data_IF_044171360689
#
_entry.id   IF_044171360689
#
_cell.length_a   1.000
_cell.length_b   1.000
_cell.length_c   1.000
_cell.angle_alpha   90.00
_cell.angle_beta   90.00
_cell.angle_gamma   90.00
#
_symmetry.space_group_name_H-M   'P 1'
#
loop_
_entity.id
_entity.type
_entity.pdbx_description
1 polymer ?
#
# COMPACT_ATOMS: atom_id res chain seq x y z
N UNK A 1 61.53 -7.86 51.00
CA UNK A 1 61.67 -7.40 49.56
C UNK A 1 60.67 -8.90 48.50
N UNK A 2 60.10 -9.75 49.15
CA UNK A 2 58.89 -10.50 49.09
C UNK A 2 57.96 -9.95 48.73
N UNK A 3 57.31 -9.63 49.75
CA UNK A 3 56.35 -9.15 49.99
C UNK A 3 56.29 -7.85 48.99
N UNK A 4 56.79 -6.65 49.27
CA UNK A 4 56.72 -5.43 48.18
C UNK A 4 56.43 -6.26 46.35
N UNK A 5 57.37 -7.54 46.09
CA UNK A 5 57.75 -7.96 44.69
C UNK A 5 56.06 -8.47 44.51
N UNK A 6 55.59 -9.04 45.33
CA UNK A 6 54.07 -9.56 45.24
C UNK A 6 52.77 -8.28 45.26
N UNK A 7 52.92 -7.41 45.81
CA UNK A 7 52.24 -6.25 45.96
C UNK A 7 52.35 -5.94 44.19
N UNK A 8 53.18 -5.55 43.61
CA UNK A 8 53.52 -4.90 42.15
C UNK A 8 52.92 -6.17 41.08
N UNK A 9 53.08 -7.59 41.64
CA UNK A 9 52.48 -8.23 40.41
C UNK A 9 51.08 -8.29 40.68
N UNK A 10 50.54 -7.91 41.76
CA UNK A 10 49.11 -8.14 41.91
C UNK A 10 48.40 -6.90 41.09
N UNK A 11 49.08 -5.62 41.64
CA UNK A 11 48.80 -4.15 40.75
C UNK A 11 48.99 -4.40 39.51
N UNK A 12 49.77 -5.25 38.80
CA UNK A 12 50.59 -5.15 37.19
C UNK A 12 49.34 -6.22 36.72
N UNK A 13 49.04 -6.92 37.84
CA UNK A 13 47.67 -7.83 37.06
C UNK A 13 46.82 -7.34 37.02
N UNK A 14 46.06 -6.90 37.81
CA UNK A 14 45.00 -5.73 37.75
C UNK A 14 44.67 -5.09 36.40
N UNK A 15 46.37 -3.74 36.44
CA UNK A 15 45.87 -3.72 35.31
C UNK A 15 46.03 -4.13 33.67
N UNK A 16 46.73 -5.07 33.59
CA UNK A 16 46.45 -5.85 32.09
C UNK A 16 45.02 -6.44 32.59
N UNK A 17 44.38 -6.86 33.70
CA UNK A 17 43.07 -7.27 33.52
C UNK A 17 42.30 -6.06 32.89
N UNK A 18 42.18 -4.99 33.51
CA UNK A 18 41.57 -3.28 33.15
C UNK A 18 41.79 -3.59 31.65
N UNK A 19 43.06 -2.98 31.16
CA UNK A 19 43.20 -2.90 29.57
C UNK A 19 42.69 -3.98 28.61
N UNK A 20 42.37 -5.68 29.07
CA UNK A 20 42.21 -6.45 28.20
C UNK A 20 40.04 -6.33 28.46
N UNK A 21 39.75 -5.80 29.14
CA UNK A 21 38.37 -5.57 29.01
C UNK A 21 37.74 -4.73 28.71
N UNK A 22 39.04 -3.45 28.86
CA UNK A 22 38.29 -2.57 28.17
C UNK A 22 38.74 -2.58 26.25
N UNK A 23 39.84 -3.38 26.22
CA UNK A 23 39.79 -3.60 24.58
C UNK A 23 38.60 -4.53 23.84
N UNK A 24 38.13 -5.68 25.18
CA UNK A 24 37.05 -6.59 24.74
C UNK A 24 35.72 -5.68 24.69
N UNK A 25 35.13 -4.73 25.14
CA UNK A 25 34.14 -4.10 25.28
C UNK A 25 34.38 -3.04 23.93
N UNK A 26 35.64 -2.36 23.87
CA UNK A 26 35.52 -1.86 22.57
C UNK A 26 35.22 -3.16 20.93
N UNK A 27 36.13 -3.88 21.25
CA UNK A 27 35.78 -5.09 19.86
C UNK A 27 34.63 -5.54 20.09
N UNK A 28 33.85 -6.07 21.06
CA UNK A 28 32.38 -6.06 21.45
C UNK A 28 31.34 -5.31 20.81
N UNK A 29 31.40 -3.84 21.80
CA UNK A 29 30.83 -2.80 20.87
C UNK A 29 30.75 -2.56 19.32
N UNK A 30 32.34 -2.54 19.07
CA UNK A 30 31.93 -2.84 17.36
C UNK A 30 31.41 -3.74 16.63
N UNK A 31 30.87 -4.99 16.96
CA UNK A 31 30.74 -6.29 16.25
C UNK A 31 29.40 -6.10 16.40
N UNK A 32 28.41 -5.46 17.89
CA UNK A 32 27.52 -5.23 18.07
C UNK A 32 26.90 -4.31 17.02
N UNK A 33 27.59 -3.20 17.06
CA UNK A 33 27.34 -2.17 15.95
C UNK A 33 27.00 -2.63 14.27
N UNK A 34 28.28 -3.41 14.20
CA UNK A 34 28.28 -4.38 12.78
C UNK A 34 27.24 -4.94 12.95
N UNK A 35 26.68 -5.54 13.47
CA UNK A 35 25.56 -6.57 13.53
C UNK A 35 24.37 -5.97 13.67
N UNK A 36 24.15 -4.84 14.19
CA UNK A 36 22.89 -3.64 14.37
C UNK A 36 22.54 -3.19 12.61
N UNK A 37 23.81 -2.70 11.72
CA UNK A 37 24.15 -2.02 10.49
C UNK A 37 23.18 -3.66 9.62
N UNK A 38 24.02 -4.82 9.53
CA UNK A 38 23.27 -5.67 8.89
C UNK A 38 22.74 -6.09 9.19
N UNK A 39 21.76 -6.24 10.37
CA UNK A 39 20.16 -6.16 10.41
C UNK A 39 19.58 -5.15 9.69
N UNK A 40 19.82 -4.06 10.26
CA UNK A 40 19.07 -3.05 9.40
C UNK A 40 18.95 -3.15 7.82
N UNK A 41 20.47 -3.58 6.86
CA UNK A 41 20.20 -3.96 5.86
C UNK A 41 19.82 -5.14 5.02
N UNK A 42 19.49 -5.91 5.92
CA UNK A 42 18.89 -7.34 5.91
C UNK A 42 17.00 -7.31 5.62
N UNK A 43 16.94 -5.74 6.73
CA UNK A 43 15.02 -5.78 6.79
C UNK A 43 14.94 -4.90 5.53
N UNK A 44 15.68 -3.80 4.67
CA UNK A 44 16.07 -2.87 4.02
C UNK A 44 15.48 -4.13 2.71
N UNK A 45 16.36 -5.30 2.59
CA UNK A 45 16.32 -6.23 1.63
C UNK A 45 15.00 -6.65 1.20
N UNK A 46 14.53 -7.51 2.57
CA UNK A 46 13.62 -8.41 2.88
C UNK A 46 11.90 -7.20 2.87
N UNK A 47 12.22 -6.02 2.85
CA UNK A 47 10.84 -5.07 2.51
C UNK A 47 11.13 -4.78 0.84
N UNK A 48 12.11 -4.67 0.36
CA UNK A 48 12.37 -4.36 -1.21
C UNK A 48 11.92 -5.84 -2.12
N UNK A 49 11.81 -7.06 -1.63
CA UNK A 49 11.93 -8.40 -2.13
C UNK A 49 10.45 -8.31 -1.95
N UNK A 50 9.43 -8.26 -0.83
CA UNK A 50 8.17 -8.35 -0.89
C UNK A 50 7.42 -6.87 -1.23
N UNK A 51 8.20 -6.26 -1.82
CA UNK A 51 7.72 -5.22 -2.55
C UNK A 51 7.75 -5.48 -4.03
N UNK A 52 8.94 -6.18 -4.77
CA UNK A 52 8.76 -6.92 -5.52
C UNK A 52 8.37 -8.04 -6.00
N UNK A 53 7.86 -9.05 -4.86
CA UNK A 53 6.91 -10.08 -5.25
C UNK A 53 5.58 -9.66 -5.07
N UNK A 54 5.30 -8.08 -5.02
CA UNK A 54 3.62 -8.24 -5.02
C UNK A 54 3.23 -7.27 -6.33
N UNK A 55 4.27 -7.40 -7.35
CA UNK A 55 4.13 -6.94 -8.80
C UNK A 55 3.00 -7.31 -9.54
N UNK A 56 2.84 -8.83 -9.00
CA UNK A 56 1.52 -9.54 -10.27
C UNK A 56 0.23 -8.38 -9.88
N UNK A 57 0.36 -7.82 -8.83
CA UNK A 57 -0.88 -7.11 -8.38
C UNK A 57 -0.87 -5.42 -8.83
N UNK A 58 0.28 -5.04 -8.39
CA UNK A 58 0.70 -3.65 -8.81
C UNK A 58 1.24 -3.42 -10.42
N UNK A 59 0.70 -2.71 -11.23
CA UNK A 59 1.88 -2.39 -12.42
C UNK A 59 2.84 -1.28 -11.77
N UNK A 60 4.03 -2.04 -12.42
CA UNK A 60 5.67 -1.58 -12.21
C UNK A 60 5.88 -0.96 -13.47
N UNK A 61 6.36 0.63 -13.58
CA UNK A 61 7.04 0.88 -14.37
C UNK A 61 8.33 0.46 -14.45
N UNK A 62 9.13 0.20 -15.53
CA UNK A 62 10.47 0.16 -15.93
C UNK A 62 11.58 1.12 -14.88
N UNK A 63 10.78 1.83 -13.88
CA UNK A 63 12.09 2.86 -13.55
C UNK A 63 11.36 2.51 -11.82
N UNK A 64 10.30 2.21 -11.72
CA UNK A 64 9.92 1.92 -10.13
C UNK A 64 10.72 0.02 -9.69
N UNK A 65 10.84 -0.55 -11.51
CA UNK A 65 11.47 -1.83 -10.88
C UNK A 65 12.67 -1.81 -10.74
N UNK A 66 13.34 -0.66 -11.63
CA UNK A 66 14.92 -0.44 -11.87
C UNK A 66 14.91 0.23 -10.19
N UNK A 67 14.39 1.11 -9.86
CA UNK A 67 14.68 1.61 -8.29
C UNK A 67 14.81 0.85 -7.44
N UNK A 68 13.87 -0.73 -7.22
CA UNK A 68 13.79 -1.46 -6.19
C UNK A 68 15.24 -2.27 -6.54
N UNK A 69 15.45 -2.83 -7.61
CA UNK A 69 16.77 -3.42 -7.85
C UNK A 69 17.83 -3.08 -7.18
N UNK A 70 18.00 -1.39 -7.70
CA UNK A 70 19.32 -0.75 -7.37
C UNK A 70 19.50 -0.70 -5.38
N UNK A 71 18.19 -0.47 -5.20
CA UNK A 71 18.02 -0.56 -3.78
C UNK A 71 18.19 -1.87 -2.84
N UNK A 72 17.47 -2.93 -3.72
CA UNK A 72 18.93 -4.24 -3.29
C UNK A 72 20.04 -4.34 -3.42
N UNK A 73 20.85 -4.37 -4.79
CA UNK A 73 22.05 -3.80 -4.74
C UNK A 73 22.83 -2.67 -3.75
N UNK A 74 22.75 -1.82 -3.74
CA UNK A 74 22.97 -1.24 -2.65
C UNK A 74 22.77 -1.61 -0.86
N UNK A 75 21.89 -2.33 -0.88
CA UNK A 75 22.00 -3.02 0.53
C UNK A 75 22.61 -4.10 0.42
N UNK A 76 22.95 -4.63 -0.37
CA UNK A 76 24.08 -6.09 -0.66
C UNK A 76 25.43 -5.42 -0.53
N UNK A 77 25.47 -4.32 -1.29
CA UNK A 77 26.87 -3.81 -1.28
C UNK A 77 27.16 -3.39 -0.05
N UNK A 78 26.41 -2.78 1.23
CA UNK A 78 26.76 -2.30 2.01
C UNK A 78 26.86 -3.73 2.67
N UNK A 79 26.20 -4.66 2.69
CA UNK A 79 26.20 -5.69 3.93
C UNK A 79 27.74 -6.61 3.14
N UNK A 80 28.15 -6.39 2.06
CA UNK A 80 29.43 -7.09 1.83
C UNK A 80 30.60 -6.80 2.28
N UNK A 81 29.89 -5.02 2.26
CA UNK A 81 31.30 -4.06 2.75
C UNK A 81 31.85 -4.41 4.53
N UNK A 82 30.38 -4.45 5.25
CA UNK A 82 29.75 -5.02 6.75
C UNK A 82 31.15 -5.99 6.52
N UNK A 83 30.75 -7.31 5.91
CA UNK A 83 31.13 -8.59 6.02
C UNK A 83 32.12 -9.37 4.68
N UNK A 84 33.37 -8.69 4.54
CA UNK A 84 33.90 -9.43 3.45
C UNK A 84 34.42 -10.44 3.20
N UNK A 85 34.48 -11.49 4.10
CA UNK A 85 34.70 -13.32 4.55
C UNK A 85 33.24 -13.40 4.11
N UNK A 86 32.24 -13.00 3.89
CA UNK A 86 31.04 -13.89 2.92
C UNK A 86 31.24 -14.08 1.98
N UNK A 87 31.25 -15.55 1.79
CA UNK A 87 31.14 -15.70 -0.07
C UNK A 87 30.06 -15.84 -0.60
N UNK A 88 28.66 -15.97 0.75
CA UNK A 88 27.08 -16.20 0.42
C UNK A 88 26.68 -14.41 -0.53
N UNK A 89 27.31 -13.49 0.30
CA UNK A 89 26.76 -11.88 0.42
C UNK A 89 27.20 -11.73 -0.92
N UNK A 90 28.94 -11.73 -1.54
CA UNK A 90 29.65 -11.49 -2.71
C UNK A 90 28.62 -12.17 -4.12
N UNK A 91 28.38 -13.37 -3.81
CA UNK A 91 27.74 -14.58 -4.78
C UNK A 91 26.29 -13.60 -5.34
N UNK A 92 25.56 -13.04 -3.77
CA UNK A 92 24.43 -12.15 -3.87
C UNK A 92 24.54 -11.16 -4.49
N UNK A 93 25.36 -10.10 -4.39
CA UNK A 93 25.64 -9.16 -4.81
C UNK A 93 25.59 -9.26 -6.25
N UNK A 94 26.72 -10.35 -6.95
CA UNK A 94 27.31 -9.87 -8.51
C UNK A 94 25.48 -10.73 -8.93
N UNK A 95 24.89 -11.41 -8.69
CA UNK A 95 23.16 -11.88 -8.82
C UNK A 95 22.23 -10.45 -9.05
N UNK A 96 22.30 -9.60 -8.18
CA UNK A 96 21.54 -8.59 -7.99
C UNK A 96 21.99 -6.97 -9.09
N UNK A 97 23.24 -7.28 -9.20
CA UNK A 97 24.57 -6.74 -10.35
C UNK A 97 24.25 -6.94 -11.57
N UNK A 98 23.60 -8.11 -11.86
CA UNK A 98 23.41 -9.12 -13.06
C UNK A 98 21.81 -8.28 -13.04
N UNK A 99 21.39 -8.90 -12.47
CA UNK A 99 19.84 -8.14 -12.38
C UNK A 99 19.81 -6.96 -12.83
N UNK A 100 20.34 -5.79 -12.49
CA UNK A 100 20.50 -4.35 -13.11
C UNK A 100 20.95 -3.92 -14.19
N UNK A 101 21.96 -4.88 -14.96
CA UNK A 101 22.38 -4.80 -15.91
C UNK A 101 21.25 -5.33 -17.03
N UNK A 102 20.63 -6.33 -16.64
CA UNK A 102 19.82 -6.87 -17.41
C UNK A 102 18.29 -5.81 -17.95
N UNK A 103 17.61 -6.29 -19.22
CA UNK A 103 17.14 -5.05 -19.70
C UNK A 103 15.34 -5.43 -18.53
N UNK A 104 14.78 -4.54 -17.95
CA UNK A 104 13.48 -4.77 -16.90
C UNK A 104 12.56 -4.32 -18.00
N UNK A 105 11.66 -5.34 -18.18
CA UNK A 105 10.02 -5.20 -18.65
C UNK A 105 9.00 -4.85 -16.96
N UNK A 106 9.02 -4.09 -16.94
CA UNK A 106 7.74 -3.31 -16.44
C UNK A 106 6.09 -3.85 -16.56
N UNK A 107 5.41 -4.30 -16.03
CA UNK A 107 4.36 -4.05 -16.56
C UNK A 107 3.64 -2.71 -16.65
N UNK A 108 4.46 -1.79 -17.69
CA UNK A 108 3.31 -1.07 -18.42
C UNK A 108 1.85 -0.71 -18.31
N UNK A 109 1.39 -1.59 -18.05
CA UNK A 109 0.15 -1.97 -18.15
C UNK A 109 -0.96 -1.18 -17.65
N UNK A 110 -1.76 0.23 -18.42
CA UNK A 110 -2.64 0.88 -17.48
C UNK A 110 -3.90 -0.03 -16.64
N UNK A 111 -3.90 -1.11 -17.50
CA UNK A 111 -4.91 -1.99 -17.10
C UNK A 111 -4.76 -2.32 -16.13
N UNK A 112 -5.26 -1.90 -14.85
CA UNK A 112 -5.88 -2.67 -13.67
C UNK A 112 -6.73 -3.61 -13.42
N UNK A 113 -6.24 -5.01 -13.27
CA UNK A 113 -7.11 -6.17 -13.00
C UNK A 113 -7.30 -5.91 -10.97
N UNK A 114 -8.61 -5.65 -10.76
CA UNK A 114 -9.25 -5.44 -9.90
C UNK A 114 -9.49 -6.80 -9.08
N UNK A 115 -9.46 -7.03 -7.80
CA UNK A 115 -9.73 -8.25 -6.93
C UNK A 115 -10.86 -8.18 -6.86
N UNK A 116 -11.54 -9.26 -6.60
CA UNK A 116 -13.09 -9.19 -6.04
C UNK A 116 -12.93 -9.13 -4.42
N UNK A 117 -12.07 -9.26 -4.03
CA UNK A 117 -12.06 -9.68 -1.94
C UNK A 117 -11.49 -8.55 -1.95
N UNK A 118 -12.44 -7.92 -1.00
CA UNK A 118 -12.41 -6.66 -0.41
C UNK A 118 -10.29 -6.35 0.41
N UNK A 119 -10.46 -7.72 0.69
CA UNK A 119 -9.00 -7.79 1.64
C UNK A 119 -8.04 -8.05 0.35
N UNK A 120 -8.11 -8.29 -0.45
CA UNK A 120 -7.16 -8.09 -1.38
C UNK A 120 -6.94 -6.56 -1.76
N UNK A 121 -7.95 -5.62 -2.15
CA UNK A 121 -8.62 -4.33 -2.50
C UNK A 121 -7.42 -3.42 -1.24
N UNK A 122 -8.01 -4.01 -0.28
CA UNK A 122 -6.68 -3.15 1.18
C UNK A 122 -5.35 -3.88 1.01
N UNK A 123 -5.05 -4.81 0.54
CA UNK A 123 -3.39 -5.60 0.77
C UNK A 123 -3.07 -4.55 -0.67
N UNK A 124 -3.84 -4.17 -1.77
CA UNK A 124 -3.12 -3.46 -2.81
C UNK A 124 -3.09 -2.27 -2.68
N UNK A 125 -3.99 -1.33 -2.07
CA UNK A 125 -3.82 0.00 -1.49
C UNK A 125 -2.63 0.12 -0.70
N UNK A 126 -2.79 -0.96 0.75
CA UNK A 126 -1.21 -1.00 0.95
C UNK A 126 0.14 -1.04 0.41
N UNK A 127 0.30 -1.84 -0.49
CA UNK A 127 1.35 -2.22 -1.32
C UNK A 127 1.33 -0.90 -1.57
N UNK A 128 0.65 -0.08 -3.10
CA UNK A 128 1.04 1.03 -3.24
C UNK A 128 1.56 2.24 -2.71
N UNK A 129 1.38 2.18 -1.07
CA UNK A 129 1.27 2.96 -0.03
C UNK A 129 2.70 2.79 0.07
N UNK A 130 3.21 1.88 0.68
CA UNK A 130 4.44 0.84 0.91
C UNK A 130 5.70 1.52 -0.20
N UNK A 131 5.17 1.45 -1.02
CA UNK A 131 6.18 1.32 -2.46
C UNK A 131 6.12 3.26 -2.75
N UNK A 132 5.58 4.25 -2.89
CA UNK A 132 5.49 5.52 -1.97
C UNK A 132 6.71 5.67 -1.36
N UNK A 133 6.41 5.01 -0.16
CA UNK A 133 7.45 5.81 1.07
C UNK A 133 8.60 4.98 0.65
N UNK A 134 9.06 3.83 0.05
CA UNK A 134 9.72 3.57 -0.52
C UNK A 134 10.05 4.30 -1.44
N UNK A 135 9.97 4.68 -2.30
CA UNK A 135 10.50 5.67 -3.69
C UNK A 135 10.80 7.12 -3.23
N UNK A 136 9.85 7.75 -2.19
CA UNK A 136 10.70 9.01 -0.97
C UNK A 136 11.58 8.54 -0.63
N UNK A 137 11.33 7.79 0.07
CA UNK A 137 13.10 6.95 0.84
C UNK A 137 14.21 7.39 0.14
N UNK A 138 14.10 6.75 -1.49
CA UNK A 138 15.47 6.68 -2.34
C UNK A 138 15.39 7.83 -2.72
N UNK A 139 14.57 8.76 -3.18
CA UNK A 139 14.84 10.23 -3.76
C UNK A 139 15.17 11.25 -2.91
N UNK A 140 15.43 10.72 -1.51
CA UNK A 140 15.63 11.45 -0.04
C UNK A 140 17.47 11.38 -0.26
N UNK A 141 17.51 10.08 -0.67
CA UNK A 141 19.31 9.07 -0.02
C UNK A 141 19.89 10.34 -1.83
N UNK A 142 19.41 10.82 -2.74
CA UNK A 142 19.31 11.29 -3.99
C UNK A 142 19.68 10.01 -4.98
N UNK A 143 19.26 8.48 -4.76
CA UNK A 143 19.02 7.66 -5.49
C UNK A 143 18.55 7.26 -6.92
N UNK A 144 17.52 8.32 -6.63
CA UNK A 144 16.05 8.83 -7.95
C UNK A 144 16.11 10.22 -8.25
N UNK A 145 16.12 10.72 -9.59
CA UNK A 145 15.90 11.78 -10.22
C UNK A 145 14.50 12.73 -9.57
N UNK A 146 14.67 13.85 -9.00
CA UNK A 146 13.38 14.86 -9.08
C UNK A 146 12.13 14.25 -9.96
N UNK A 147 12.57 14.67 -11.15
CA UNK A 147 11.68 14.75 -12.31
C UNK A 147 10.67 13.11 -12.29
N UNK A 148 11.38 12.03 -12.30
CA UNK A 148 11.42 10.91 -12.22
C UNK A 148 10.33 10.17 -11.23
N UNK A 149 10.99 11.00 -10.19
CA UNK A 149 10.16 11.07 -8.75
C UNK A 149 8.58 11.02 -9.23
N UNK A 150 8.09 12.49 -9.30
CA UNK A 150 7.08 13.68 -9.75
C UNK A 150 6.39 12.64 -10.25
N UNK A 151 6.76 11.86 -11.45
CA UNK A 151 6.36 11.07 -12.80
C UNK A 151 5.69 10.04 -11.86
N UNK A 152 6.89 8.81 -11.30
CA UNK A 152 6.46 7.75 -10.86
C UNK A 152 5.07 8.35 -9.61
N UNK A 153 5.37 9.44 -8.77
CA UNK A 153 4.40 9.41 -7.49
C UNK A 153 3.03 9.99 -8.39
N UNK A 154 3.30 10.50 -9.12
CA UNK A 154 1.74 10.97 -9.99
C UNK A 154 1.13 9.52 -10.45
N UNK A 155 2.22 8.60 -10.41
CA UNK A 155 1.22 7.33 -11.32
C UNK A 155 0.59 6.33 -10.75
N UNK A 156 1.58 6.71 -8.84
CA UNK A 156 1.06 5.53 -8.01
C UNK A 156 -0.18 6.36 -7.30
N UNK A 157 -0.12 7.62 -7.41
CA UNK A 157 -1.46 8.07 -7.03
C UNK A 157 -2.71 7.86 -7.84
N UNK A 158 -2.58 8.14 -9.64
CA UNK A 158 -3.33 7.40 -10.82
C UNK A 158 -3.76 6.19 -9.95
N UNK A 159 -3.10 5.76 -9.91
CA UNK A 159 -3.48 3.96 -9.54
C UNK A 159 -4.26 3.84 -8.27
N UNK A 160 -3.86 4.80 -7.38
CA UNK A 160 -4.89 4.37 -6.13
C UNK A 160 -6.09 5.41 -6.17
N UNK A 161 -6.44 6.16 -6.90
CA UNK A 161 -7.76 6.58 -7.53
C UNK A 161 -8.66 5.76 -8.25
N UNK A 162 -7.96 4.95 -9.18
CA UNK A 162 -8.71 4.17 -9.91
C UNK A 162 -8.90 3.30 -9.31
N UNK A 163 -8.08 2.23 -8.36
CA UNK A 163 -8.41 1.25 -7.28
C UNK A 163 -10.10 1.70 -6.24
N UNK A 164 -10.01 3.09 -5.89
CA UNK A 164 -10.48 3.46 -5.36
C UNK A 164 -11.85 3.74 -5.73
N UNK A 165 -12.10 4.04 -6.56
CA UNK A 165 -13.33 4.32 -7.76
C UNK A 165 -14.05 3.22 -8.34
N UNK A 166 -13.32 2.26 -8.64
CA UNK A 166 -13.33 1.03 -9.32
C UNK A 166 -14.22 0.47 -8.22
N UNK A 167 -13.41 0.14 -6.71
CA UNK A 167 -14.30 -0.71 -5.78
C UNK A 167 -15.35 0.01 -5.49
N UNK A 168 -15.62 1.24 -5.55
CA UNK A 168 -16.99 2.01 -4.84
C UNK A 168 -17.91 1.42 -6.28
N UNK A 169 -17.26 1.46 -7.51
CA UNK A 169 -18.43 1.61 -8.42
C UNK A 169 -19.49 -0.16 -8.55
N UNK A 170 -17.99 -1.01 -7.91
CA UNK A 170 -18.46 -2.54 -7.79
C UNK A 170 -19.48 -2.70 -6.63
N UNK A 171 -19.04 -2.47 -5.71
CA UNK A 171 -19.67 -2.60 -4.45
C UNK A 171 -21.49 -1.80 -4.51
N UNK A 172 -21.24 -0.19 -5.40
CA UNK A 172 -22.20 0.36 -5.35
C UNK A 172 -22.90 -0.84 -6.52
N UNK A 173 -23.18 -1.26 -7.59
CA UNK A 173 -23.29 -2.07 -8.37
C UNK A 173 -23.86 -3.30 -7.65
N UNK A 174 -23.13 -4.00 -6.78
CA UNK A 174 -23.75 -5.27 -6.44
C UNK A 174 -24.59 -4.95 -5.20
N UNK A 175 -24.29 -3.79 -4.56
CA UNK A 175 -25.71 -3.33 -3.79
C UNK A 175 -27.07 -3.23 -4.50
N UNK A 176 -26.86 -2.76 -5.23
CA UNK A 176 -28.00 -2.05 -6.42
C UNK A 176 -28.22 -3.69 -7.14
N UNK A 177 -27.57 -4.87 -7.06
CA UNK A 177 -28.36 -5.90 -7.59
C UNK A 177 -29.15 -6.83 -6.24
N UNK A 178 -28.98 -6.22 -5.33
CA UNK A 178 -28.91 -6.79 -4.24
C UNK A 178 -30.35 -6.13 -3.62
N UNK A 179 -31.09 -5.22 -4.55
CA UNK A 179 -32.29 -4.62 -3.86
C UNK A 179 -31.72 -3.30 -2.94
N UNK A 180 -30.59 -2.86 -2.20
CA UNK A 180 -29.74 -2.07 -1.33
C UNK A 180 -29.76 -0.82 -1.98
N UNK A 181 -31.00 -0.31 -2.81
CA UNK A 181 -30.98 1.28 -3.57
C UNK A 181 -30.00 2.30 -2.22
N UNK A 182 -30.03 2.21 -1.07
CA UNK A 182 -29.90 3.39 -0.06
C UNK A 182 -28.38 3.42 -0.19
N UNK A 183 -27.89 2.25 -0.12
CA UNK A 183 -26.27 1.48 -0.17
C UNK A 183 -25.63 1.80 -0.79
N UNK A 184 -26.33 1.59 -2.36
CA UNK A 184 -25.92 1.70 -3.66
C UNK A 184 -25.84 2.99 -3.75
N UNK A 185 -26.22 4.11 -3.63
CA UNK A 185 -26.50 5.53 -3.69
C UNK A 185 -25.32 6.03 -2.92
N UNK A 186 -24.86 5.21 -1.99
CA UNK A 186 -24.18 5.95 -0.57
C UNK A 186 -22.61 5.70 -1.34
N UNK A 187 -22.67 4.50 -2.39
CA UNK A 187 -20.87 4.27 -2.76
C UNK A 187 -20.72 5.06 -4.22
N UNK A 188 -21.76 5.42 -4.89
CA UNK A 188 -21.80 6.51 -5.98
C UNK A 188 -21.35 7.62 -5.52
N UNK A 189 -21.92 8.15 -4.63
CA UNK A 189 -22.01 9.26 -4.05
C UNK A 189 -20.33 9.15 -3.58
N UNK A 190 -19.94 8.23 -3.04
CA UNK A 190 -18.55 8.27 -2.18
C UNK A 190 -17.39 8.58 -3.63
N UNK A 191 -17.68 7.74 -4.85
CA UNK A 191 -16.91 7.84 -5.89
C UNK A 191 -17.06 9.18 -6.49
N UNK A 192 -17.99 9.87 -6.68
CA UNK A 192 -18.55 11.25 -6.74
C UNK A 192 -17.71 12.11 -6.20
N UNK A 193 -17.91 12.11 -4.79
CA UNK A 193 -16.89 12.94 -3.97
C UNK A 193 -15.32 12.81 -4.57
N UNK A 194 -14.82 11.21 -4.22
CA UNK A 194 -13.52 11.43 -4.88
C UNK A 194 -13.17 11.66 -6.04
N UNK A 195 -13.89 11.75 -7.26
CA UNK A 195 -13.98 12.00 -8.03
C UNK A 195 -13.43 13.90 -8.02
N UNK A 196 -14.40 14.30 -7.88
CA UNK A 196 -14.55 16.00 -7.79
C UNK A 196 -13.23 16.58 -6.77
N UNK A 197 -12.34 16.06 -5.76
CA UNK A 197 -11.68 16.47 -4.84
C UNK A 197 -10.49 16.41 -6.27
N UNK A 198 -10.16 15.34 -6.85
CA UNK A 198 -9.57 15.73 -8.27
C UNK A 198 -9.32 17.21 -8.97
N UNK A 199 -8.17 17.59 -8.41
CA UNK A 199 -7.86 19.05 -8.74
C UNK A 199 -7.11 19.36 -10.29
N UNK A 200 -6.93 17.89 -11.06
CA UNK A 200 -6.77 17.53 -12.37
C UNK A 200 -7.76 16.70 -13.29
N UNK A 201 -7.88 17.57 -14.69
CA UNK A 201 -7.93 16.91 -15.56
C UNK A 201 -7.20 15.65 -16.32
N UNK A 202 -8.35 14.51 -16.26
CA UNK A 202 -7.91 13.34 -16.80
C UNK A 202 -8.76 12.41 -17.29
N UNK A 203 -8.66 12.17 -18.78
CA UNK A 203 -9.70 11.34 -19.85
C UNK A 203 -10.36 10.12 -18.86
N UNK A 204 -9.86 9.46 -18.15
CA UNK A 204 -9.85 8.39 -17.36
C UNK A 204 -10.83 9.06 -15.74
N UNK A 205 -11.03 10.10 -15.53
CA UNK A 205 -11.57 11.24 -14.30
C UNK A 205 -13.04 11.76 -15.21
N UNK A 206 -12.83 12.20 -16.34
CA UNK A 206 -13.96 12.32 -16.99
C UNK A 206 -15.30 11.59 -17.26
N UNK A 207 -14.29 10.32 -17.76
CA UNK A 207 -15.22 9.29 -17.65
C UNK A 207 -16.09 8.73 -16.72
N UNK A 208 -15.15 8.14 -15.79
CA UNK A 208 -15.74 7.82 -14.70
C UNK A 208 -16.47 8.78 -14.11
N UNK A 209 -16.85 10.40 -13.99
CA UNK A 209 -17.36 11.39 -13.41
C UNK A 209 -18.92 10.92 -14.13
N UNK A 210 -18.63 11.25 -15.44
CA UNK A 210 -19.87 10.80 -16.56
C UNK A 210 -20.88 9.27 -16.16
N UNK A 211 -19.80 8.36 -15.53
CA UNK A 211 -20.32 6.87 -15.58
C UNK A 211 -20.89 7.23 -14.22
N UNK A 212 -20.62 7.42 -13.46
CA UNK A 212 -21.13 7.85 -11.38
C UNK A 212 -22.11 8.73 -12.04
N UNK A 213 -22.02 9.95 -12.52
CA UNK A 213 -23.43 10.50 -12.45
C UNK A 213 -24.65 9.95 -12.74
N UNK A 214 -24.24 9.00 -14.21
CA UNK A 214 -25.25 8.33 -14.83
C UNK A 214 -26.00 7.36 -13.64
N UNK A 215 -25.07 6.83 -12.94
CA UNK A 215 -25.55 5.59 -11.96
C UNK A 215 -26.66 6.38 -10.90
N UNK A 216 -26.17 7.68 -10.45
CA UNK A 216 -26.96 8.71 -9.45
C UNK A 216 -28.23 9.02 -10.03
N UNK A 217 -28.10 9.52 -11.44
CA UNK A 217 -29.17 9.41 -12.27
C UNK A 217 -30.38 8.64 -11.92
N UNK A 218 -30.06 7.06 -12.44
CA UNK A 218 -30.94 6.04 -12.62
C UNK A 218 -31.43 5.51 -11.49
N UNK A 219 -30.75 5.94 -10.14
CA UNK A 219 -31.05 5.30 -8.69
C UNK A 219 -32.11 6.37 -8.28
N UNK A 220 -31.79 8.29 -8.87
CA UNK A 220 -32.88 9.23 -8.37
C UNK A 220 -34.40 8.98 -9.05
N UNK A 221 -33.95 8.45 -10.32
CA UNK A 221 -35.16 7.98 -11.00
C UNK A 221 -35.97 6.87 -10.43
N UNK A 222 -35.47 5.58 -10.47
CA UNK A 222 -35.59 4.23 -8.93
C UNK A 222 -36.64 4.62 -8.04
N UNK A 223 -35.65 5.76 -7.27
CA UNK A 223 -36.49 6.10 -5.53
C UNK A 223 -37.38 7.06 -5.77
N UNK A 224 -37.93 8.06 -6.92
CA UNK A 224 -38.62 8.22 -7.28
C UNK A 224 -40.04 7.88 -7.56
N UNK A 225 -39.94 6.76 -8.51
CA UNK A 225 -41.06 5.78 -9.48
C UNK A 225 -41.36 4.62 -8.12
N UNK A 226 -40.57 4.30 -7.36
CA UNK A 226 -40.59 3.62 -6.27
C UNK A 226 -41.66 4.24 -4.77
N UNK A 227 -41.10 5.84 -4.71
CA UNK A 227 -42.06 6.45 -3.65
C UNK A 227 -43.33 6.64 -4.56
N UNK A 228 -43.33 7.10 -5.40
CA UNK A 228 -45.00 7.47 -6.25
C UNK A 228 -45.76 6.32 -6.19
N UNK A 229 -44.99 4.72 -6.20
CA UNK A 229 -46.28 3.74 -6.57
C UNK A 229 -46.40 2.91 -4.67
N UNK A 230 -45.38 3.79 -3.68
CA UNK A 230 -45.82 3.37 -2.20
C UNK A 230 -46.64 4.23 -2.00
N UNK A 231 -46.96 5.45 -2.15
CA UNK A 231 -47.60 6.61 -1.84
C UNK A 231 -49.44 6.07 -2.00
N UNK A 232 -49.42 5.76 -3.84
CA UNK A 232 -50.44 5.33 -4.39
C UNK A 232 -51.18 4.09 -3.70
N UNK A 233 -49.98 3.33 -3.72
CA UNK A 233 -50.71 2.15 -2.40
C UNK A 233 -50.67 2.31 -1.11
N UNK A 234 -50.27 3.64 -0.28
CA UNK A 234 -50.76 3.70 0.56
C UNK A 234 -52.13 4.07 0.74
N UNK A 235 -52.88 5.10 -0.62
CA UNK A 235 -53.71 5.85 -0.32
C UNK A 235 -54.82 4.99 -0.67
N UNK A 236 -54.85 3.87 -1.81
CA UNK A 236 -55.49 2.68 -2.14
C UNK A 236 -56.22 2.16 -0.84
N UNK A 237 -55.33 1.75 -0.06
CA UNK A 237 -55.30 0.95 1.10
C UNK A 237 -56.23 1.82 2.19
N UNK A 238 -56.35 3.08 2.21
CA UNK A 238 -56.72 4.21 3.25
C UNK A 238 -58.25 3.71 2.88
N UNK A 239 -58.24 4.30 1.12
CA UNK A 239 -59.52 4.09 0.50
C UNK A 239 -60.54 3.04 1.04
N UNK A 240 -59.94 2.00 0.74
CA UNK A 240 -60.68 0.53 0.90
C UNK A 240 -61.08 0.17 3.00
N UNK A 241 -60.16 0.65 3.57
CA UNK A 241 -60.54 0.87 4.99
C UNK A 241 -61.80 1.53 5.23
N UNK A 242 -61.48 2.85 4.74
CA UNK A 242 -62.64 3.77 5.20
C UNK A 242 -63.80 3.22 4.42
N UNK A 243 -63.83 2.61 3.15
CA UNK A 243 -65.03 1.90 2.66
C UNK A 243 -65.90 0.69 3.23
N UNK A 244 -64.79 0.03 4.19
CA UNK A 244 -64.77 -1.18 4.95
C UNK A 244 -65.98 -0.31 6.04
N UNK A 245 -65.61 0.72 7.10
CA UNK A 245 -65.61 1.08 7.66
C UNK A 245 -67.30 2.08 7.55
N UNK A 246 -67.76 1.98 6.54
CA UNK A 246 -69.15 2.53 6.09
C UNK A 246 -69.79 1.84 5.20
N UNK A 247 -69.02 0.38 5.23
CA UNK A 247 -70.03 -0.66 4.76
C UNK A 247 -71.16 -0.36 5.69
N UNK A 248 -72.46 -0.47 5.33
CA UNK A 248 -73.69 -0.73 5.75
C UNK A 248 -73.91 -2.11 7.02
N UNK A 249 -73.78 -1.62 8.06
CA UNK A 249 -74.06 -2.72 9.24
C UNK A 249 -74.75 -3.87 8.84
N UNK A 250 -74.66 -5.41 8.81
CA UNK A 250 -75.10 -6.29 8.92
C UNK A 250 -76.21 -6.31 9.85
N UNK A 251 -77.28 -5.76 10.25
CA UNK A 251 -78.02 -6.38 11.09
C UNK A 251 -78.23 -7.61 11.33
N UNK A 252 -77.99 -8.53 12.40
CA UNK A 252 -78.15 -9.58 12.59
C UNK A 252 -79.78 -9.49 12.85
#
# INVERSE_FOLDING_TARGET
MIVSIIIILIVALIVIALWVSAVQQHKEKQEADRRKELTKQKAIIEETEEALMNNANIPFSDNTLRVLQRRNHDALSTMVSLSPGSKILKNRLNEAKERLNNPVQGSNSESLSLPSNDKQLVSLIQGIKKLRIILRSEHNKGNLDSQLFVIEDKRMEKLQLQINIESQIKRGLSARSAGMVGSARQYFEKAHASLSAVSYSDPYVTAKYQEVEGYLEAISVELRASNANALKKKTEQEQDDLDVLFAPKKKW
#
